data_IF_137240422495
#
_entry.id   IF_137240422495
#
_cell.length_a   1.000
_cell.length_b   1.000
_cell.length_c   1.000
_cell.angle_alpha   90.00
_cell.angle_beta   90.00
_cell.angle_gamma   90.00
#
_symmetry.space_group_name_H-M   'P 1'
#
loop_
_entity.id
_entity.type
_entity.pdbx_description
1 polymer ?
#
# COMPACT_ATOMS: atom_id res chain seq x y z
N UNK A 1 1.02 5.78 -11.32
CA UNK A 1 1.18 5.62 -9.67
C UNK A 1 0.20 6.64 -9.48
N UNK A 2 -1.10 5.78 -9.01
CA UNK A 2 -2.61 6.76 -8.48
C UNK A 2 -3.33 6.24 -7.31
N UNK A 3 -4.38 6.85 -7.20
CA UNK A 3 -5.50 5.85 -6.06
C UNK A 3 -6.45 5.28 -6.62
N UNK A 4 -7.59 3.86 -6.54
CA UNK A 4 -8.35 3.41 -6.86
C UNK A 4 -9.83 4.19 -7.33
N UNK A 5 -9.65 5.72 -6.10
CA UNK A 5 -10.97 6.21 -5.67
C UNK A 5 -11.65 5.80 -4.08
N UNK A 6 -12.81 6.36 -4.27
CA UNK A 6 -13.46 6.01 -2.95
C UNK A 6 -15.05 6.68 -3.24
N UNK A 7 -15.88 6.06 -4.34
CA UNK A 7 -17.12 6.64 -4.37
C UNK A 7 -17.97 6.91 -3.18
N UNK A 8 -18.90 8.02 -3.07
CA UNK A 8 -19.83 7.37 -1.89
C UNK A 8 -21.05 6.85 -1.99
N UNK A 9 -21.97 7.12 -1.05
CA UNK A 9 -23.70 5.88 -1.22
C UNK A 9 -24.02 6.22 -2.46
N UNK A 10 -23.54 7.14 -3.59
CA UNK A 10 -24.84 7.44 -4.30
C UNK A 10 -24.49 8.44 -5.18
N UNK A 11 -25.04 8.21 -6.79
CA UNK A 11 -24.53 9.36 -7.61
C UNK A 11 -25.05 10.82 -7.23
N UNK A 12 -25.29 11.17 -6.08
CA UNK A 12 -25.51 12.55 -5.08
C UNK A 12 -24.82 12.62 -4.28
N UNK A 13 -23.65 11.96 -3.97
CA UNK A 13 -22.94 11.74 -2.67
C UNK A 13 -22.06 13.03 -3.10
N UNK A 14 -21.46 13.64 -2.16
CA UNK A 14 -20.83 14.86 -1.94
C UNK A 14 -19.20 14.43 -1.22
N UNK A 15 -19.39 12.92 -0.98
CA UNK A 15 -18.00 12.82 -0.09
C UNK A 15 -17.70 11.65 -0.08
N UNK A 16 -17.00 10.82 -0.18
CA UNK A 16 -16.25 9.48 0.13
C UNK A 16 -16.82 8.81 0.75
N UNK A 17 -17.58 7.57 0.99
CA UNK A 17 -17.52 6.28 2.15
C UNK A 17 -17.48 5.40 1.42
N UNK A 18 -15.84 5.34 2.57
CA UNK A 18 -15.12 4.27 3.16
C UNK A 18 -15.81 3.35 3.89
N UNK A 19 -16.65 2.05 3.17
CA UNK A 19 -16.96 0.92 4.21
C UNK A 19 -16.64 0.05 4.04
N UNK A 20 -15.83 -0.32 5.80
CA UNK A 20 -15.39 -1.21 6.59
C UNK A 20 -15.76 -2.14 7.55
N UNK A 21 -17.21 -2.27 7.37
CA UNK A 21 -17.65 -3.25 8.18
C UNK A 21 -19.06 -3.65 7.57
N UNK A 22 -19.51 -4.79 8.07
CA UNK A 22 -20.88 -5.03 6.80
C UNK A 22 -21.86 -5.01 7.69
N UNK A 23 -22.00 -4.15 9.15
CA UNK A 23 -23.27 -3.59 9.43
C UNK A 23 -23.56 -2.36 9.82
N UNK A 24 -23.98 -1.21 10.01
CA UNK A 24 -25.81 -2.21 9.04
C UNK A 24 -25.45 -2.65 7.62
N UNK A 25 -26.58 -3.66 7.14
CA UNK A 25 -26.68 -4.28 5.90
C UNK A 25 -26.57 -3.20 5.12
N UNK A 26 -27.10 -2.25 5.32
CA UNK A 26 -27.04 -0.49 3.84
C UNK A 26 -25.12 -0.84 3.87
N UNK A 27 -24.56 -1.21 4.81
CA UNK A 27 -22.89 -0.98 4.52
C UNK A 27 -22.65 -1.93 3.54
N UNK A 28 -22.64 -2.80 3.38
CA UNK A 28 -23.08 -4.31 1.85
C UNK A 28 -23.44 -3.74 0.88
N UNK A 29 -24.73 -3.26 1.02
CA UNK A 29 -25.53 -2.86 -0.28
C UNK A 29 -24.75 -1.56 -1.01
N UNK A 30 -24.15 -0.58 -0.16
CA UNK A 30 -23.37 0.33 -0.63
C UNK A 30 -21.65 0.14 -1.17
N UNK A 31 -21.70 -0.96 -0.51
CA UNK A 31 -19.84 -1.54 -1.36
C UNK A 31 -20.17 -2.31 -2.49
N UNK A 32 -21.20 -2.77 -2.70
CA UNK A 32 -22.04 -3.62 -3.72
C UNK A 32 -22.06 -2.89 -5.23
N UNK A 33 -22.52 -1.33 -5.14
CA UNK A 33 -23.23 -0.81 -5.84
C UNK A 33 -21.75 0.21 -5.83
N UNK A 34 -20.90 0.68 -4.68
CA UNK A 34 -19.74 1.21 -5.50
C UNK A 34 -18.82 0.37 -6.45
N UNK A 35 -18.80 -0.86 -6.11
CA UNK A 35 -17.68 -2.19 -6.65
C UNK A 35 -18.45 -2.10 -8.46
N UNK A 36 -20.02 -2.63 -8.10
CA UNK A 36 -20.48 -2.85 -9.50
C UNK A 36 -20.73 -1.89 -10.39
N UNK A 37 -21.50 -0.90 -9.90
CA UNK A 37 -21.70 0.41 -10.64
C UNK A 37 -20.74 1.51 -11.17
N UNK A 38 -19.96 1.66 -10.45
CA UNK A 38 -18.93 3.12 -10.42
C UNK A 38 -17.58 2.17 -10.32
N UNK A 39 -16.72 1.10 -9.67
CA UNK A 39 -15.29 1.41 -9.75
C UNK A 39 -14.96 0.37 -10.93
N UNK A 40 -15.85 -0.75 -11.20
CA UNK A 40 -15.56 -1.62 -11.92
C UNK A 40 -15.59 -0.95 -13.76
N UNK A 41 -16.82 -0.28 -13.84
CA UNK A 41 -17.20 0.06 -15.12
C UNK A 41 -16.08 1.26 -15.49
N UNK A 42 -15.69 1.89 -14.20
CA UNK A 42 -14.44 3.65 -14.64
C UNK A 42 -13.26 2.56 -14.70
N UNK A 43 -12.67 1.61 -14.13
CA UNK A 43 -11.44 1.36 -14.06
C UNK A 43 -11.41 0.30 -15.60
N UNK A 44 -12.15 -0.38 -16.16
CA UNK A 44 -12.32 -1.16 -17.06
C UNK A 44 -11.98 0.47 -18.68
N UNK A 45 -13.23 1.28 -18.63
CA UNK A 45 -12.55 2.13 -18.96
C UNK A 45 -11.56 2.84 -19.60
N UNK A 46 -10.86 2.99 -18.12
CA UNK A 46 -9.44 3.68 -18.18
C UNK A 46 -8.47 2.57 -18.54
N UNK A 47 -8.43 1.36 -17.59
CA UNK A 47 -7.47 0.49 -18.71
C UNK A 47 -7.61 0.40 -20.19
N UNK A 48 -8.67 0.89 -20.70
CA UNK A 48 -8.60 0.40 -22.00
C UNK A 48 -8.55 1.70 -22.84
N UNK A 49 -8.36 2.87 -21.97
CA UNK A 49 -7.68 4.23 -22.49
C UNK A 49 -6.83 4.29 -22.88
N UNK A 50 -6.09 3.79 -21.29
CA UNK A 50 -4.62 3.59 -20.85
C UNK A 50 -3.54 2.91 -22.07
N UNK A 51 -4.03 1.62 -22.39
CA UNK A 51 -3.70 0.82 -23.17
C UNK A 51 -3.54 1.31 -24.73
N UNK A 52 -4.71 2.36 -25.19
CA UNK A 52 -4.11 2.77 -26.33
C UNK A 52 -3.09 3.89 -26.38
N UNK A 53 -3.08 4.57 -25.03
CA UNK A 53 -2.09 5.12 -24.99
C UNK A 53 -0.58 4.85 -24.51
N UNK A 54 -0.58 3.28 -24.73
CA UNK A 54 0.96 2.65 -24.67
C UNK A 54 0.99 2.50 -23.32
N UNK A 55 -0.23 2.70 -22.49
CA UNK A 55 0.43 2.61 -20.67
C UNK A 55 -0.27 1.65 -20.34
N UNK A 56 0.05 0.01 -20.03
CA UNK A 56 0.04 -1.00 -19.95
C UNK A 56 0.30 -1.63 -18.02
N UNK A 57 0.64 -0.76 -17.55
CA UNK A 57 1.04 -1.02 -15.80
C UNK A 57 0.37 0.30 -15.25
N UNK A 58 -0.92 0.27 -14.61
CA UNK A 58 -1.53 1.45 -13.62
C UNK A 58 -1.05 0.53 -12.08
N UNK A 59 -0.22 1.33 -11.34
CA UNK A 59 0.18 1.15 -9.99
C UNK A 59 -1.13 1.45 -9.16
N UNK A 60 -1.84 0.93 -8.69
CA UNK A 60 -2.48 1.47 -7.04
C UNK A 60 -2.36 1.45 -6.04
N UNK A 61 -1.97 2.22 -5.31
CA UNK A 61 -1.43 2.20 -3.77
C UNK A 61 -2.56 2.13 -2.89
N UNK A 62 -2.04 0.63 -2.18
CA UNK A 62 -3.42 -0.05 -1.64
C UNK A 62 -3.32 0.91 0.11
N UNK A 63 -4.29 1.98 0.12
CA UNK A 63 -4.17 2.77 0.95
C UNK A 63 -5.77 2.96 1.53
N UNK A 64 -5.87 2.78 2.84
CA UNK A 64 -7.04 2.98 3.69
C UNK A 64 -7.79 4.71 3.44
N UNK A 65 -9.08 4.07 2.77
CA UNK A 65 -9.69 5.29 2.75
C UNK A 65 -10.23 5.25 1.06
N UNK A 66 -9.81 4.50 0.36
CA UNK A 66 -9.88 4.31 -1.11
C UNK A 66 -10.80 2.68 -1.17
N UNK A 67 -11.20 2.55 -1.93
CA UNK A 67 -12.15 0.82 -2.26
C UNK A 67 -10.49 -0.06 -2.39
N UNK A 68 -9.19 0.00 -3.10
CA UNK A 68 -8.58 -0.71 -3.08
C UNK A 68 -7.28 -0.36 -1.62
N UNK A 69 -7.73 -0.80 -0.86
CA UNK A 69 -6.73 -0.51 0.47
C UNK A 69 -6.12 -1.94 0.71
N UNK A 70 -6.21 -2.83 0.54
CA UNK A 70 -5.75 -4.12 1.10
C UNK A 70 -5.40 -5.52 -0.37
N UNK A 71 -4.07 -6.19 0.20
CA UNK A 71 -4.28 -7.55 -1.10
C UNK A 71 -5.16 -8.02 -1.93
N UNK A 72 -6.55 -7.70 -0.77
CA UNK A 72 -7.42 -8.77 -1.58
C UNK A 72 -8.39 -8.00 -2.69
N UNK A 73 -8.68 -6.54 -2.21
CA UNK A 73 -9.58 -5.66 -2.57
C UNK A 73 -8.61 -5.01 -4.25
N UNK A 74 -7.50 -5.08 -4.15
CA UNK A 74 -6.55 -4.91 -5.41
C UNK A 74 -6.66 -6.15 -6.19
N UNK A 75 -6.35 -7.24 -5.45
CA UNK A 75 -6.85 -8.77 -6.80
C UNK A 75 -8.12 -8.63 -6.84
N UNK A 76 -9.33 -8.10 -6.31
CA UNK A 76 -10.59 -8.33 -6.62
C UNK A 76 -10.48 -7.50 -7.69
N UNK A 77 -10.30 -5.60 -7.84
CA UNK A 77 -9.90 -5.07 -9.09
C UNK A 77 -9.45 -5.62 -10.07
N UNK A 78 -8.31 -5.93 -9.89
CA UNK A 78 -7.47 -6.53 -10.91
C UNK A 78 -8.09 -7.87 -12.01
N UNK A 79 -8.91 -9.02 -10.88
CA UNK A 79 -9.55 -9.82 -11.80
C UNK A 79 -10.75 -9.19 -12.25
N UNK A 80 -10.83 -8.32 -11.99
CA UNK A 80 -12.41 -7.49 -12.96
C UNK A 80 -12.29 -7.05 -14.31
N UNK A 81 -10.86 -5.90 -13.91
CA UNK A 81 -11.09 -5.28 -15.37
C UNK A 81 -9.22 -5.99 -16.13
N UNK A 82 -8.80 -6.69 -15.16
CA UNK A 82 -7.61 -7.22 -16.50
C UNK A 82 -5.78 -6.79 -15.56
N UNK A 83 -5.03 -7.52 -16.05
CA UNK A 83 -3.73 -7.43 -15.42
C UNK A 83 -2.69 -6.43 -15.76
N UNK A 84 -3.57 -5.24 -16.26
CA UNK A 84 -2.91 -3.78 -16.30
C UNK A 84 -2.70 -3.07 -14.78
N UNK A 85 -3.97 -3.09 -13.99
CA UNK A 85 -3.70 -3.18 -12.61
C UNK A 85 -3.21 -3.77 -11.68
N UNK A 86 -1.96 -3.30 -10.77
CA UNK A 86 -1.07 -3.81 -10.19
C UNK A 86 -1.07 -2.83 -8.78
N UNK A 87 0.01 -3.19 -8.06
CA UNK A 87 0.35 -2.53 -6.58
C UNK A 87 1.42 -1.77 -7.19
N UNK A 88 1.58 -0.25 -6.27
CA UNK A 88 2.13 0.52 -5.83
C UNK A 88 2.46 -0.37 -4.58
N UNK A 89 3.08 -0.82 -4.87
CA UNK A 89 3.06 -1.70 -3.16
C UNK A 89 3.57 -0.38 -1.76
N UNK A 90 3.05 -0.24 -0.96
CA UNK A 90 3.70 0.37 0.10
C UNK A 90 3.75 0.04 1.18
N UNK A 91 4.23 -0.49 1.98
CA UNK A 91 3.84 -1.67 3.42
C UNK A 91 3.45 -0.78 4.60
N UNK A 92 3.46 0.57 4.70
CA UNK A 92 3.62 1.80 5.97
C UNK A 92 1.72 1.12 6.10
N UNK A 93 0.94 1.31 5.15
CA UNK A 93 -0.58 0.78 5.56
C UNK A 93 -0.78 -0.26 5.84
N UNK A 94 -0.19 -1.64 5.42
CA UNK A 94 -0.38 -2.69 5.31
C UNK A 94 0.35 -2.91 7.36
N UNK A 95 0.97 -2.23 7.79
CA UNK A 95 1.40 -2.78 9.06
C UNK A 95 0.73 -2.21 9.77
N UNK A 96 -0.21 -0.84 9.86
CA UNK A 96 -0.91 -0.48 10.68
C UNK A 96 -2.25 -1.29 10.95
N UNK A 97 -2.51 -1.81 9.64
CA UNK A 97 -3.94 -2.82 9.10
C UNK A 97 -3.49 -4.16 9.76
N UNK A 98 -2.30 -4.64 10.58
CA UNK A 98 -2.03 -5.57 11.50
C UNK A 98 -2.06 -6.75 10.30
N UNK A 99 -1.59 -6.69 8.80
CA UNK A 99 -1.29 -7.24 7.89
C UNK A 99 0.32 -7.65 7.72
N UNK A 100 0.78 -8.64 7.33
CA UNK A 100 2.05 -9.09 6.66
C UNK A 100 2.33 -8.99 5.46
N UNK A 101 3.09 -7.31 5.49
CA UNK A 101 3.85 -7.41 4.10
C UNK A 101 4.40 -8.73 3.26
N UNK A 102 5.16 -9.49 3.90
CA UNK A 102 6.39 -10.66 3.09
C UNK A 102 4.69 -11.40 2.68
N UNK A 103 4.25 -11.50 3.06
CA UNK A 103 2.82 -12.73 2.68
C UNK A 103 2.41 -11.57 1.53
N UNK A 104 1.91 -10.53 1.32
CA UNK A 104 0.97 -9.87 0.82
C UNK A 104 2.22 -10.13 -0.84
N UNK A 105 3.50 -9.72 -0.27
CA UNK A 105 4.12 -9.52 -1.72
C UNK A 105 4.44 -10.94 -2.10
N UNK A 106 4.18 -11.78 -1.55
CA UNK A 106 4.65 -13.30 -2.15
C UNK A 106 3.12 -13.55 -2.88
N UNK A 107 2.07 -13.13 -2.20
CA UNK A 107 0.68 -13.31 -2.75
C UNK A 107 0.11 -12.48 -4.26
N UNK A 108 0.51 -11.39 -4.61
CA UNK A 108 0.65 -9.83 -5.12
C UNK A 108 1.77 -10.73 -6.70
N UNK A 109 2.78 -10.91 -6.11
CA UNK A 109 3.92 -11.60 -6.98
C UNK A 109 4.13 -10.68 -8.25
N UNK A 110 3.62 -11.15 -9.68
CA UNK A 110 4.07 -10.41 -10.55
C UNK A 110 3.12 -8.59 -10.72
N UNK A 111 1.87 -8.86 -10.10
CA UNK A 111 0.96 -7.78 -9.78
C UNK A 111 1.87 -7.07 -8.86
N UNK A 112 2.89 -7.08 -8.30
CA UNK A 112 3.98 -5.19 -8.14
C UNK A 112 4.66 -4.83 -9.39
N UNK A 113 3.78 -3.77 -9.15
CA UNK A 113 4.55 -2.66 -10.71
C UNK A 113 5.38 -1.61 -9.90
N UNK A 114 5.38 -1.72 -8.98
CA UNK A 114 5.83 -0.34 -8.36
C UNK A 114 5.82 -0.45 -6.55
N UNK A 115 7.13 -0.42 -6.01
CA UNK A 115 7.40 -0.07 -4.38
C UNK A 115 7.43 1.46 -3.77
N UNK A 116 6.97 1.66 -2.69
CA UNK A 116 7.54 2.97 -1.71
C UNK A 116 8.04 2.27 -0.53
N UNK A 117 9.33 2.88 -0.43
CA UNK A 117 9.71 2.51 0.96
C UNK A 117 9.34 3.76 1.71
N UNK A 118 8.79 3.10 2.49
CA UNK A 118 7.87 3.88 3.55
C UNK A 118 7.21 3.13 4.83
N UNK A 119 7.66 3.63 6.34
CA UNK A 119 7.33 2.81 7.32
C UNK A 119 6.71 3.44 8.08
N UNK A 120 6.01 2.29 8.98
CA UNK A 120 5.18 2.99 10.18
C UNK A 120 5.87 2.21 11.74
N UNK A 121 5.25 3.11 12.81
CA UNK A 121 5.37 2.50 13.88
C UNK A 121 4.13 2.41 14.79
N UNK A 122 3.88 1.25 15.07
CA UNK A 122 2.52 1.14 15.82
C UNK A 122 2.70 0.90 17.55
N UNK A 123 1.84 1.86 17.89
CA UNK A 123 2.32 2.27 19.25
C UNK A 123 1.16 1.38 20.47
N UNK A 124 2.04 0.61 21.09
CA UNK A 124 1.30 -0.77 21.38
C UNK A 124 0.34 -0.14 22.86
N UNK A 125 0.66 0.86 23.38
CA UNK A 125 -0.27 1.54 24.60
C UNK A 125 -1.07 1.77 24.03
N UNK A 126 -1.04 2.92 23.01
CA UNK A 126 -2.25 3.54 22.22
C UNK A 126 -2.83 2.55 21.40
N UNK A 127 -3.05 1.79 20.63
CA UNK A 127 -3.69 0.55 20.06
C UNK A 127 -4.54 0.18 20.87
N UNK A 128 -4.11 -0.40 22.14
CA UNK A 128 -4.44 -1.63 23.05
C UNK A 128 -5.98 -0.94 23.69
N UNK A 129 -5.46 0.75 23.81
CA UNK A 129 -6.81 1.75 24.33
C UNK A 129 -7.25 1.54 22.78
N UNK A 130 -7.41 2.06 22.15
CA UNK A 130 -8.10 2.64 20.67
C UNK A 130 -8.26 1.58 19.54
N UNK A 131 -7.58 1.16 19.48
CA UNK A 131 -7.35 0.48 18.46
C UNK A 131 -6.66 0.77 17.32
N UNK A 132 -6.63 0.68 16.34
CA UNK A 132 -6.01 0.56 15.00
C UNK A 132 -6.44 1.94 14.17
N UNK A 133 -8.08 1.81 14.28
CA UNK A 133 -8.81 3.10 13.40
C UNK A 133 -8.61 4.43 14.19
N UNK A 134 -7.62 4.78 13.82
CA UNK A 134 -7.27 6.72 14.75
C UNK A 134 -7.55 7.57 13.73
N UNK A 135 -8.43 8.48 13.89
CA UNK A 135 -8.60 9.48 13.50
C UNK A 135 -8.06 10.94 14.17
N UNK A 136 -7.42 10.83 14.69
CA UNK A 136 -6.85 11.83 15.64
C UNK A 136 -6.06 12.61 14.78
N UNK A 137 -5.09 14.21 15.08
CA UNK A 137 -4.33 14.69 13.25
C UNK A 137 -3.00 13.61 13.46
N UNK A 138 -2.50 13.99 12.60
CA UNK A 138 -0.94 13.32 12.38
C UNK A 138 0.08 14.16 13.22
N UNK A 139 -0.12 15.27 13.44
CA UNK A 139 0.70 15.78 14.54
C UNK A 139 0.42 15.54 15.98
N UNK A 140 -0.14 14.82 16.93
CA UNK A 140 -0.50 14.36 18.01
C UNK A 140 0.08 13.42 18.27
N UNK A 141 1.12 13.09 18.04
CA UNK A 141 2.13 11.67 18.26
C UNK A 141 2.11 10.71 18.94
N UNK A 142 1.82 11.61 20.22
CA UNK A 142 1.78 10.59 22.21
C UNK A 142 0.98 10.06 22.01
N UNK A 143 -0.33 10.51 21.24
CA UNK A 143 -1.61 9.82 21.50
C UNK A 143 -2.30 9.16 20.31
N UNK A 144 -1.38 9.04 19.40
CA UNK A 144 -1.56 8.08 18.04
C UNK A 144 -1.40 7.08 18.44
N UNK A 145 -2.14 5.79 17.99
CA UNK A 145 -2.16 4.86 17.98
C UNK A 145 -1.07 3.99 16.95
N UNK A 146 -0.58 4.76 15.95
CA UNK A 146 0.77 4.56 14.71
C UNK A 146 0.64 5.95 14.40
N UNK A 147 2.11 6.08 13.89
CA UNK A 147 2.56 7.51 12.85
C UNK A 147 3.45 6.24 11.92
N UNK A 148 3.49 7.13 10.73
CA UNK A 148 4.41 7.21 10.12
C UNK A 148 5.88 7.41 10.12
N UNK A 149 6.96 7.05 9.71
CA UNK A 149 8.12 6.98 10.47
C UNK A 149 8.90 6.85 9.28
N UNK A 150 9.97 7.55 9.34
CA UNK A 150 11.52 7.19 8.69
C UNK A 150 11.62 5.76 8.33
N UNK A 151 12.21 5.12 7.36
CA UNK A 151 12.56 3.98 7.08
C UNK A 151 13.31 3.40 7.67
N UNK A 152 13.43 2.59 8.47
CA UNK A 152 14.52 2.10 9.90
C UNK A 152 13.90 2.16 11.02
N UNK A 153 12.92 3.24 11.09
CA UNK A 153 12.46 3.85 12.86
C UNK A 153 11.44 3.24 12.72
N UNK A 154 10.04 2.71 12.12
CA UNK A 154 9.45 2.04 12.28
C UNK A 154 9.63 0.22 12.70
N UNK A 155 10.67 0.12 11.58
CA UNK A 155 10.73 -1.73 11.55
C UNK A 155 12.43 -1.85 11.33
N UNK A 156 12.48 -2.64 11.75
CA UNK A 156 14.16 -3.01 11.72
C UNK A 156 14.51 -3.81 10.55
N UNK A 157 16.43 -3.59 10.72
CA UNK A 157 17.12 -4.24 9.49
C UNK A 157 16.49 -5.56 8.58
N UNK A 158 16.37 -6.42 9.62
CA UNK A 158 15.88 -7.88 9.34
C UNK A 158 14.44 -7.83 8.84
N UNK A 159 13.54 -6.90 8.84
CA UNK A 159 12.50 -7.49 8.31
C UNK A 159 12.66 -6.80 7.18
N UNK A 160 13.26 -5.19 6.86
CA UNK A 160 13.72 -4.74 5.46
C UNK A 160 14.78 -5.50 4.63
N UNK A 161 15.32 -6.69 4.92
CA UNK A 161 16.40 -7.33 4.17
C UNK A 161 15.28 -8.53 3.92
N UNK A 162 13.78 -9.07 4.97
CA UNK A 162 13.89 -9.73 4.10
C UNK A 162 12.42 -9.70 3.23
N UNK A 163 11.88 -8.30 3.36
CA UNK A 163 11.10 -7.49 2.63
C UNK A 163 12.14 -7.56 0.97
N UNK A 164 13.26 -7.13 1.14
CA UNK A 164 14.15 -6.87 -0.42
C UNK A 164 14.15 -7.97 -1.13
N UNK A 165 14.69 -9.27 -0.08
CA UNK A 165 14.68 -10.86 -0.36
C UNK A 165 13.41 -11.32 -1.22
N UNK A 166 12.44 -11.13 -0.13
CA UNK A 166 11.07 -11.26 -1.16
C UNK A 166 10.66 -11.09 -2.54
N UNK A 167 10.84 -9.30 -2.07
CA UNK A 167 10.24 -8.98 -3.52
C UNK A 167 11.30 -9.38 -4.79
N UNK A 168 12.83 -9.70 -4.89
CA UNK A 168 13.59 -10.24 -5.77
C UNK A 168 13.22 -11.67 -6.14
N UNK A 169 12.87 -12.32 -4.81
CA UNK A 169 12.02 -13.98 -4.85
C UNK A 169 10.53 -14.04 -5.88
N UNK A 170 9.77 -13.04 -5.68
CA UNK A 170 8.87 -12.97 -6.66
C UNK A 170 8.80 -12.20 -8.32
N UNK A 171 9.98 -11.47 -8.71
CA UNK A 171 10.65 -11.02 -9.57
C UNK A 171 10.63 -10.00 -9.82
N UNK A 172 10.86 -9.27 -8.13
CA UNK A 172 10.38 -7.44 -8.68
C UNK A 172 12.04 -6.85 -8.42
N UNK A 173 12.49 -6.38 -9.78
CA UNK A 173 13.89 -5.82 -9.64
C UNK A 173 13.89 -4.27 -10.51
N UNK A 174 12.98 -3.56 -9.81
CA UNK A 174 12.57 -2.17 -10.19
C UNK A 174 12.60 -1.08 -9.34
N UNK A 175 12.12 -0.34 -8.81
CA UNK A 175 12.42 0.46 -8.25
C UNK A 175 11.86 0.50 -6.55
N UNK A 176 12.73 0.60 -5.57
CA UNK A 176 12.61 1.37 -3.91
C UNK A 176 12.19 2.77 -4.14
N UNK A 177 11.56 3.41 -4.36
CA UNK A 177 10.98 4.79 -4.39
C UNK A 177 10.86 5.31 -2.53
N UNK A 178 11.61 6.10 -2.45
CA UNK A 178 11.31 6.98 -0.93
C UNK A 178 9.77 7.47 -0.58
N UNK A 179 9.17 7.21 0.02
CA UNK A 179 7.56 8.11 0.26
C UNK A 179 8.02 8.68 1.81
N UNK A 180 8.61 9.70 2.13
CA UNK A 180 8.84 10.39 3.11
C UNK A 180 7.62 11.01 3.95
N UNK A 181 7.00 10.28 4.71
CA UNK A 181 6.18 11.16 5.76
C UNK A 181 6.96 10.87 7.57
N UNK A 182 7.15 11.71 8.13
CA UNK A 182 7.46 11.37 9.80
C UNK A 182 7.19 12.90 10.29
N UNK A 183 6.34 12.27 11.78
CA UNK A 183 6.08 13.62 11.77
C UNK A 183 7.24 14.00 13.30
N UNK A 184 8.55 13.34 13.33
CA UNK A 184 9.40 13.23 14.20
C UNK A 184 10.31 14.09 14.14
N UNK A 185 10.42 13.76 12.26
CA UNK A 185 12.28 14.33 11.21
C UNK A 185 11.81 15.81 10.43
N UNK A 186 12.56 16.66 10.56
CA UNK A 186 12.33 16.92 9.17
C UNK A 186 12.75 16.30 8.20
N UNK A 187 12.53 16.65 6.94
CA UNK A 187 12.10 16.03 5.73
C UNK A 187 13.28 15.66 4.86
N UNK A 188 14.18 16.71 5.14
CA UNK A 188 15.96 16.12 4.72
C UNK A 188 16.89 15.27 5.53
N UNK A 189 16.13 15.15 7.17
CA UNK A 189 17.12 14.07 8.01
C UNK A 189 16.54 13.19 7.62
N UNK A 190 15.28 12.84 8.03
CA UNK A 190 14.43 11.41 7.30
C UNK A 190 14.84 10.72 5.81
N UNK A 191 14.67 11.60 5.14
CA UNK A 191 15.22 11.53 3.84
C UNK A 191 16.44 10.77 3.94
N UNK A 192 17.60 11.64 4.44
CA UNK A 192 18.98 11.15 4.35
C UNK A 192 18.96 9.90 4.86
N UNK A 193 18.21 9.87 6.21
CA UNK A 193 18.47 8.68 7.29
C UNK A 193 17.50 7.22 6.60
N UNK A 194 16.43 7.24 5.78
CA UNK A 194 16.29 6.31 4.47
C UNK A 194 16.81 6.03 3.59
N UNK A 195 17.70 7.11 3.04
CA UNK A 195 18.85 7.05 1.77
C UNK A 195 19.94 6.23 2.53
N UNK A 196 20.35 6.30 3.50
CA UNK A 196 21.41 5.74 4.47
C UNK A 196 21.03 4.14 4.79
N UNK A 197 19.85 3.50 5.09
CA UNK A 197 19.51 2.62 5.96
C UNK A 197 19.38 1.96 4.65
N UNK A 198 18.65 1.99 3.46
CA UNK A 198 18.33 1.40 2.05
C UNK A 198 19.46 0.93 1.52
N UNK A 199 20.67 1.43 1.68
CA UNK A 199 21.68 1.40 0.25
C UNK A 199 22.67 0.23 1.66
N UNK A 200 22.18 -0.36 2.91
CA UNK A 200 22.51 -1.44 3.07
C UNK A 200 21.67 -2.23 2.96
N UNK A 201 20.25 -2.48 2.88
CA UNK A 201 19.75 -3.27 2.62
C UNK A 201 19.13 -3.59 1.35
N UNK A 202 19.74 -2.70 0.60
CA UNK A 202 19.85 -3.19 -1.15
C UNK A 202 20.24 -4.01 -1.60
N UNK A 203 20.40 -4.75 -2.84
CA UNK A 203 20.86 -5.19 -3.49
C UNK A 203 21.16 -5.57 -5.16
N UNK A 204 22.41 -5.04 -4.90
CA UNK A 204 22.86 -4.24 -6.54
C UNK A 204 23.04 -4.86 -7.53
N UNK A 205 23.84 -6.20 -7.07
CA UNK A 205 24.34 -7.59 -7.51
C UNK A 205 23.30 -8.65 -8.53
N UNK A 206 23.18 -8.89 -9.64
CA UNK A 206 22.84 -10.41 -10.18
C UNK A 206 22.98 -11.34 -9.10
N UNK A 207 22.28 -12.42 -9.19
CA UNK A 207 22.20 -13.50 -8.36
C UNK A 207 23.85 -14.51 -8.76
N UNK A 208 24.20 -14.10 -10.09
CA UNK A 208 24.68 -15.12 -10.32
C UNK A 208 24.52 -16.42 -10.87
N UNK A 209 25.42 -17.74 -10.93
CA UNK A 209 25.48 -19.35 -10.94
C UNK A 209 25.73 -18.97 -9.51
N UNK A 210 24.95 -20.19 -8.75
CA UNK A 210 25.01 -20.56 -7.09
C UNK A 210 26.37 -21.80 -7.57
N UNK A 211 27.26 -21.65 -6.76
CA UNK A 211 28.95 -22.09 -6.87
C UNK A 211 28.92 -23.38 -6.23
N UNK A 212 28.05 -23.02 -5.04
CA UNK A 212 27.76 -24.05 -3.95
C UNK A 212 26.56 -25.16 -3.92
N UNK A 213 26.00 -25.11 -4.84
CA UNK A 213 24.86 -26.08 -5.63
C UNK A 213 24.89 -26.93 -7.17
#
# INVERSE_FOLDING_TARGET
ITFSGCPGDSPTAKYPNWVTCPWPDDFSEILNWQWEEVVIPYWKEEVAFAKVHGVTKIALEMHPGFVVYNTETLLKLRQAVGPEIGANFDPSHLFWQGMDPIASVRELGPAIFHVHAKDTRVDPINTAKNGVLDTKHYGDEIHRSWIFRTVGYGHDFAFWKDFVSTLRMVGYDYVLSIEHEDSLMSVNEGFQKAVSFLKEVLLFEETGQMWWA
#
